data_IF_482824427660
#
_entry.id   IF_482824427660
#
_cell.length_a   1.000
_cell.length_b   1.000
_cell.length_c   1.000
_cell.angle_alpha   90.00
_cell.angle_beta   90.00
_cell.angle_gamma   90.00
#
_symmetry.space_group_name_H-M   'P 1'
#
loop_
_entity.id
_entity.type
_entity.pdbx_description
1 polymer ?
#
# COMPACT_ATOMS: atom_id res chain seq x y z
N UNK A 1 7.15 5.39 -32.05
CA UNK A 1 7.41 5.96 -30.81
C UNK A 1 6.75 4.83 -29.96
N UNK A 2 7.10 3.95 -29.11
CA UNK A 2 5.81 3.38 -28.36
C UNK A 2 5.01 3.98 -27.41
N UNK A 3 3.96 4.23 -27.30
CA UNK A 3 3.19 5.22 -25.92
C UNK A 3 3.20 4.43 -24.98
N UNK A 4 4.02 4.88 -23.99
CA UNK A 4 4.56 4.37 -22.78
C UNK A 4 3.51 4.69 -21.56
N UNK A 5 2.77 3.83 -21.58
CA UNK A 5 2.08 4.03 -20.14
C UNK A 5 2.55 3.86 -18.64
N UNK A 6 2.13 5.57 -18.23
CA UNK A 6 2.87 5.17 -16.91
C UNK A 6 1.71 5.14 -15.88
N UNK A 7 2.52 4.68 -14.94
CA UNK A 7 1.29 4.65 -13.49
C UNK A 7 0.57 6.22 -13.38
N UNK A 8 -0.53 5.72 -12.72
CA UNK A 8 -1.21 6.82 -11.96
C UNK A 8 -0.70 7.44 -10.74
N UNK A 9 -0.57 8.20 -10.64
CA UNK A 9 0.32 10.01 -9.45
C UNK A 9 0.04 8.84 -8.32
N UNK A 10 -1.37 8.21 -8.05
CA UNK A 10 -1.41 7.49 -6.28
C UNK A 10 -0.29 6.40 -6.41
N UNK A 11 0.12 5.69 -7.52
CA UNK A 11 0.88 4.64 -7.28
C UNK A 11 2.35 4.95 -6.88
N UNK A 12 3.21 6.20 -8.14
CA UNK A 12 4.08 6.70 -8.00
C UNK A 12 4.34 7.71 -7.00
N UNK A 13 3.43 8.51 -6.51
CA UNK A 13 3.45 9.34 -5.54
C UNK A 13 2.72 9.49 -4.50
N UNK A 14 2.26 8.61 -3.67
CA UNK A 14 1.19 7.71 -2.47
C UNK A 14 1.19 9.33 -1.62
N UNK A 15 -0.12 9.45 -1.41
CA UNK A 15 -0.41 10.67 -0.65
C UNK A 15 -0.22 10.50 1.09
N UNK A 16 0.52 11.34 1.83
CA UNK A 16 0.69 11.02 2.97
C UNK A 16 2.03 10.53 3.53
N UNK A 17 2.03 9.54 4.41
CA UNK A 17 3.39 8.82 5.32
C UNK A 17 3.24 7.25 4.73
N UNK A 18 2.80 7.12 3.52
CA UNK A 18 2.99 5.73 2.97
C UNK A 18 4.28 5.83 2.21
N UNK A 19 4.88 5.09 2.20
CA UNK A 19 6.58 4.58 1.84
C UNK A 19 6.22 4.14 0.19
N UNK A 20 6.95 4.88 -0.94
CA UNK A 20 7.00 4.43 -2.37
C UNK A 20 7.47 2.89 -2.47
N UNK A 21 6.85 2.23 -2.94
CA UNK A 21 6.93 1.19 -3.23
C UNK A 21 7.59 0.78 -4.46
N UNK A 22 8.83 1.09 -4.55
CA UNK A 22 9.54 1.03 -6.33
C UNK A 22 9.98 -0.10 -6.74
N UNK A 23 9.27 -1.73 -5.87
CA UNK A 23 8.79 -2.71 -6.81
C UNK A 23 7.11 -2.85 -7.33
N UNK A 24 6.64 -2.30 -6.44
CA UNK A 24 5.53 -2.44 -7.40
C UNK A 24 5.39 -1.40 -8.51
N UNK A 25 5.65 -0.34 -8.33
CA UNK A 25 5.61 0.64 -9.78
C UNK A 25 6.38 0.54 -10.65
N UNK A 26 8.07 -0.16 -10.67
CA UNK A 26 8.39 -1.27 -11.66
C UNK A 26 7.60 -1.95 -12.13
N UNK A 27 7.06 -2.76 -11.76
CA UNK A 27 6.48 -4.00 -12.29
C UNK A 27 5.22 -3.78 -12.90
N UNK A 28 4.26 -2.49 -12.47
CA UNK A 28 3.34 -2.05 -12.79
C UNK A 28 3.64 -1.34 -14.39
N UNK A 29 4.57 -0.77 -14.46
CA UNK A 29 5.37 -0.50 -15.80
C UNK A 29 5.56 -1.35 -16.56
N UNK A 30 5.70 -2.44 -16.09
CA UNK A 30 6.36 -3.73 -17.11
C UNK A 30 5.15 -4.54 -17.42
N UNK A 31 4.08 -4.67 -16.29
CA UNK A 31 3.09 -4.98 -16.49
C UNK A 31 1.96 -4.46 -17.88
N UNK A 32 1.88 -3.15 -17.89
CA UNK A 32 1.32 -2.26 -18.69
C UNK A 32 1.85 -1.58 -19.86
N UNK A 33 2.92 -2.28 -19.99
CA UNK A 33 4.08 -1.70 -21.61
C UNK A 33 4.36 -3.61 -21.86
N UNK A 34 4.82 -3.55 -23.05
CA UNK A 34 5.23 -4.87 -23.61
C UNK A 34 6.74 -4.81 -23.20
N UNK A 35 7.56 -3.90 -23.69
CA UNK A 35 8.76 -3.73 -22.67
C UNK A 35 8.93 -1.99 -22.40
N UNK A 36 9.97 -2.04 -21.18
CA UNK A 36 10.15 -0.90 -21.23
C UNK A 36 12.04 -0.13 -20.99
N UNK A 37 12.07 1.05 -21.31
CA UNK A 37 13.19 1.18 -21.52
C UNK A 37 14.03 1.84 -20.23
N UNK A 38 15.27 1.90 -19.67
CA UNK A 38 15.75 2.79 -18.27
C UNK A 38 15.01 3.81 -18.52
N UNK A 39 15.38 4.78 -19.49
CA UNK A 39 14.78 6.44 -19.95
C UNK A 39 13.25 6.14 -19.25
N UNK A 40 12.53 5.04 -19.12
CA UNK A 40 11.22 5.27 -19.40
C UNK A 40 11.00 5.29 -17.51
N UNK A 41 11.87 4.89 -16.83
CA UNK A 41 11.86 4.87 -15.40
C UNK A 41 12.51 6.25 -14.72
N UNK A 42 13.31 6.51 -15.78
CA UNK A 42 13.99 7.97 -15.29
C UNK A 42 13.78 9.04 -15.54
N UNK A 43 12.71 9.24 -16.56
CA UNK A 43 12.51 10.76 -17.32
C UNK A 43 10.51 11.09 -16.49
N UNK A 44 10.24 11.96 -16.41
CA UNK A 44 9.24 12.56 -15.93
C UNK A 44 8.04 11.51 -16.97
N UNK A 45 7.02 10.83 -16.14
CA UNK A 45 6.80 11.74 -14.80
C UNK A 45 7.27 10.71 -13.75
N UNK A 46 7.89 9.31 -13.53
CA UNK A 46 8.36 8.89 -12.40
C UNK A 46 9.84 9.11 -12.08
N UNK A 47 10.78 10.31 -12.89
CA UNK A 47 12.11 10.53 -12.31
C UNK A 47 12.80 9.90 -11.02
N UNK A 48 12.67 7.93 -11.49
CA UNK A 48 13.36 7.65 -10.86
C UNK A 48 15.02 7.88 -10.31
N UNK A 49 15.40 7.73 -8.99
CA UNK A 49 16.81 7.75 -8.66
C UNK A 49 17.31 6.96 -9.98
N UNK A 50 18.88 6.71 -10.45
CA UNK A 50 19.65 6.01 -10.61
C UNK A 50 19.78 4.86 -10.26
N UNK A 51 20.35 5.27 -9.01
CA UNK A 51 20.90 4.00 -7.69
C UNK A 51 19.91 3.16 -7.34
N UNK A 52 18.21 3.85 -7.21
CA UNK A 52 16.97 3.08 -6.79
C UNK A 52 16.71 1.98 -7.89
N UNK A 53 16.82 2.74 -9.22
CA UNK A 53 16.30 1.28 -9.68
C UNK A 53 17.02 0.99 -10.75
N UNK A 54 18.68 0.54 -10.64
CA UNK A 54 19.43 -0.15 -10.24
C UNK A 54 18.85 -1.17 -9.26
N UNK A 55 19.07 -0.95 -8.33
CA UNK A 55 18.81 -1.99 -6.71
C UNK A 55 18.11 -2.55 -7.18
N UNK A 56 16.59 -1.98 -7.43
CA UNK A 56 15.37 -2.62 -7.62
C UNK A 56 15.84 -3.78 -8.41
N UNK A 57 15.90 -3.11 -10.28
CA UNK A 57 16.04 -4.14 -10.93
C UNK A 57 16.82 -5.31 -10.57
N UNK A 58 18.00 -5.23 -10.12
CA UNK A 58 18.58 -6.59 -9.87
C UNK A 58 17.98 -7.21 -8.51
N UNK A 59 16.95 -6.90 -8.03
CA UNK A 59 16.46 -7.48 -6.70
C UNK A 59 15.22 -8.11 -7.79
N UNK A 60 14.72 -7.51 -8.38
CA UNK A 60 13.86 -8.36 -9.06
C UNK A 60 14.14 -8.91 -10.23
N UNK A 61 15.19 -9.02 -11.00
CA UNK A 61 16.13 -10.21 -11.80
C UNK A 61 16.40 -11.36 -11.59
N UNK A 62 17.17 -11.11 -9.50
CA UNK A 62 17.43 -12.14 -8.53
C UNK A 62 15.94 -12.88 -8.47
N UNK A 63 15.28 -12.35 -8.43
CA UNK A 63 13.65 -13.34 -8.33
C UNK A 63 13.22 -13.49 -9.28
N UNK A 64 13.67 -13.37 -10.74
CA UNK A 64 13.37 -14.09 -11.80
C UNK A 64 11.68 -13.29 -12.45
N UNK A 65 11.33 -12.08 -11.68
CA UNK A 65 10.42 -11.62 -12.27
C UNK A 65 10.52 -10.46 -12.83
N UNK A 66 11.87 -10.29 -13.64
CA UNK A 66 12.43 -9.22 -14.45
C UNK A 66 13.14 -9.80 -15.55
N UNK A 67 13.13 -9.56 -16.65
CA UNK A 67 14.58 -10.45 -17.88
C UNK A 67 14.92 -8.86 -18.35
N UNK A 68 15.87 -9.02 -19.06
CA UNK A 68 16.50 -8.33 -19.39
C UNK A 68 16.88 -8.50 -21.17
N UNK A 69 16.01 -8.09 -22.04
CA UNK A 69 15.59 -8.56 -23.36
C UNK A 69 17.01 -7.89 -24.43
N UNK A 70 17.40 -7.05 -23.96
CA UNK A 70 18.39 -5.93 -24.55
C UNK A 70 19.11 -5.38 -23.52
N UNK A 71 20.48 -4.75 -23.87
CA UNK A 71 21.35 -3.44 -23.44
C UNK A 71 20.11 -2.71 -23.09
N UNK A 72 19.58 -1.88 -21.49
CA UNK A 72 18.84 -1.07 -21.24
C UNK A 72 17.13 -0.95 -22.11
N UNK A 73 16.84 -2.48 -21.72
CA UNK A 73 15.31 -2.95 -22.20
C UNK A 73 14.92 -3.93 -21.09
N UNK A 74 13.85 -3.58 -20.90
CA UNK A 74 13.29 -4.53 -19.41
C UNK A 74 11.97 -5.38 -19.88
N UNK A 75 11.78 -6.73 -19.37
CA UNK A 75 10.30 -6.85 -19.54
C UNK A 75 9.94 -7.72 -18.47
N UNK A 76 8.50 -7.85 -18.49
CA UNK A 76 7.98 -8.56 -16.71
C UNK A 76 8.13 -10.34 -17.46
N UNK A 77 8.95 -11.16 -16.61
CA UNK A 77 7.91 -12.51 -16.56
C UNK A 77 7.12 -12.78 -16.40
N UNK A 78 6.17 -14.68 -16.58
CA UNK A 78 5.07 -15.00 -16.14
C UNK A 78 5.63 -14.69 -14.31
N UNK A 79 6.08 -14.83 -13.31
CA UNK A 79 6.46 -14.78 -12.45
C UNK A 79 6.21 -13.12 -11.57
N UNK A 80 6.83 -11.85 -12.52
CA UNK A 80 6.84 -10.77 -12.36
C UNK A 80 4.91 -10.50 -12.43
N UNK A 81 4.46 -11.09 -13.30
CA UNK A 81 2.89 -10.58 -13.22
C UNK A 81 2.34 -11.39 -11.81
N UNK A 82 2.39 -12.37 -11.65
CA UNK A 82 1.95 -12.59 -10.58
C UNK A 82 2.30 -12.11 -9.34
N UNK A 83 3.29 -11.47 -9.26
CA UNK A 83 4.05 -10.86 -7.89
C UNK A 83 3.38 -9.08 -8.47
N UNK A 84 3.38 -8.94 -9.41
CA UNK A 84 2.26 -7.35 -9.32
C UNK A 84 0.76 -7.62 -9.45
N UNK A 85 0.25 -8.96 -9.27
CA UNK A 85 -1.06 -9.16 -8.89
C UNK A 85 -1.21 -9.04 -7.38
N UNK A 86 0.18 -9.90 -6.76
CA UNK A 86 -0.27 -10.37 -5.47
C UNK A 86 0.22 -8.96 -4.77
N UNK A 87 0.77 -7.55 -4.88
CA UNK A 87 1.12 -6.59 -5.05
C UNK A 87 -0.13 -5.63 -5.13
N UNK A 88 -0.42 -5.47 -6.19
CA UNK A 88 -1.94 -5.16 -6.20
C UNK A 88 -3.29 -5.49 -5.41
N UNK A 89 -3.60 -6.94 -5.41
CA UNK A 89 -4.40 -7.09 -4.40
C UNK A 89 -4.02 -7.07 -2.83
N UNK A 90 -2.96 -6.95 -2.79
CA UNK A 90 -2.73 -5.98 -1.12
C UNK A 90 -3.10 -5.11 -0.99
N UNK A 91 -3.00 -4.22 -2.14
CA UNK A 91 -3.53 -2.82 -1.74
C UNK A 91 -4.73 -2.46 -2.06
N UNK A 92 -5.64 -3.51 -2.63
CA UNK A 92 -7.33 -3.70 -2.66
C UNK A 92 -7.81 -4.52 -1.51
N UNK A 93 -6.67 -5.27 -0.43
CA UNK A 93 -7.37 -5.86 0.56
C UNK A 93 -7.00 -4.56 0.97
N UNK A 94 -8.50 -3.54 1.17
CA UNK A 94 -8.83 -3.05 2.24
C UNK A 94 -9.06 -3.59 3.16
N UNK A 95 -8.99 -3.72 4.23
CA UNK A 95 -8.56 -4.85 5.23
C UNK A 95 -10.78 -4.38 6.07
N UNK A 96 -11.29 -5.10 5.66
CA UNK A 96 -12.95 -5.43 5.86
C UNK A 96 -13.27 -5.48 7.44
N UNK A 97 -12.63 -4.29 8.12
CA UNK A 97 -13.40 -3.88 9.36
C UNK A 97 -14.40 -3.94 9.50
N UNK A 98 -14.81 -4.73 10.83
CA UNK A 98 -15.84 -5.20 11.82
C UNK A 98 -16.38 -3.85 12.30
N UNK A 99 -16.33 -2.75 11.57
CA UNK A 99 -17.06 -1.84 12.36
C UNK A 99 -18.60 -1.92 13.29
N UNK A 100 -18.46 -1.19 14.14
CA UNK A 100 -19.54 -1.29 15.10
C UNK A 100 -20.81 -0.44 14.41
N UNK A 101 -22.06 -1.29 14.91
CA UNK A 101 -23.03 -1.15 14.24
C UNK A 101 -23.62 0.22 14.32
N UNK A 102 -24.57 1.50 14.00
CA UNK A 102 -24.72 2.75 14.16
C UNK A 102 -25.59 2.49 15.14
N UNK A 103 -26.42 1.56 15.17
CA UNK A 103 -27.42 1.46 17.00
C UNK A 103 -26.01 1.69 18.21
N UNK A 104 -24.97 0.84 18.12
CA UNK A 104 -23.50 0.84 19.02
C UNK A 104 -23.12 2.65 18.83
N UNK A 105 -23.19 2.86 17.62
CA UNK A 105 -22.18 4.33 17.87
C UNK A 105 -23.16 5.32 17.77
N UNK A 106 -24.33 5.18 18.34
CA UNK A 106 -25.01 6.15 18.51
C UNK A 106 -25.14 6.91 19.60
N UNK A 107 -24.27 6.72 20.81
CA UNK A 107 -23.58 6.70 21.96
C UNK A 107 -22.40 7.28 21.90
N UNK A 108 -22.11 8.06 22.30
CA UNK A 108 -20.51 8.36 22.42
C UNK A 108 -19.90 7.58 23.71
N UNK A 109 -19.61 6.64 23.27
CA UNK A 109 -19.13 5.82 24.68
C UNK A 109 -17.71 4.90 23.49
N UNK A 110 -16.45 6.01 24.13
CA UNK A 110 -15.43 5.12 23.31
C UNK A 110 -14.95 3.96 23.80
N UNK A 111 -15.12 3.48 25.31
CA UNK A 111 -14.66 2.06 25.27
C UNK A 111 -15.55 1.22 24.95
N UNK A 112 -16.27 1.13 24.74
CA UNK A 112 -17.43 0.18 24.24
C UNK A 112 -16.87 -0.37 22.53
N UNK A 113 -16.91 1.00 21.81
CA UNK A 113 -16.76 1.03 20.33
C UNK A 113 -14.94 0.79 19.74
N UNK A 114 -13.76 0.73 21.01
CA UNK A 114 -12.62 0.44 21.10
C UNK A 114 -12.84 -1.41 21.46
N UNK A 115 -13.49 -1.89 22.14
CA UNK A 115 -13.32 -3.15 23.07
C UNK A 115 -14.45 -3.76 21.54
N UNK A 116 -15.53 -3.38 20.85
CA UNK A 116 -15.80 -3.64 19.53
C UNK A 116 -14.94 -4.12 18.72
N UNK A 117 -13.89 -3.06 18.44
CA UNK A 117 -13.21 -3.09 17.29
C UNK A 117 -11.86 -4.23 17.21
N UNK A 118 -11.69 -3.97 18.64
CA UNK A 118 -10.50 -5.47 18.97
C UNK A 118 -10.74 -6.52 19.22
N UNK A 119 -12.29 -6.54 19.89
CA UNK A 119 -12.91 -8.43 19.56
C UNK A 119 -13.14 -8.26 18.52
N UNK A 120 -13.70 -7.68 17.50
CA UNK A 120 -13.61 -8.11 15.78
C UNK A 120 -12.84 -8.31 15.32
N UNK A 121 -11.79 -7.40 15.28
CA UNK A 121 -10.72 -7.59 14.17
C UNK A 121 -9.51 -7.97 15.00
N UNK A 122 -8.43 -8.94 14.13
CA UNK A 122 -7.44 -9.45 14.19
C UNK A 122 -6.33 -8.44 14.43
N UNK A 123 -6.57 -7.55 14.27
CA UNK A 123 -5.77 -6.28 14.29
C UNK A 123 -6.10 -4.82 13.74
N UNK A 124 -6.04 -3.99 14.87
CA UNK A 124 -6.16 -2.64 14.46
C UNK A 124 -5.02 -1.33 14.51
N UNK A 125 -5.36 -0.52 13.82
CA UNK A 125 -4.43 0.50 13.78
C UNK A 125 -4.45 1.63 14.35
N UNK A 126 -3.93 2.49 15.07
CA UNK A 126 -4.75 3.51 15.04
C UNK A 126 -5.33 4.72 14.71
N UNK A 127 -5.12 4.38 13.06
CA UNK A 127 -6.08 5.10 12.19
C UNK A 127 -7.12 4.44 12.22
N UNK A 128 -7.30 3.34 12.42
CA UNK A 128 -8.75 2.39 11.88
C UNK A 128 -9.72 3.26 12.86
N UNK A 129 -9.33 3.86 14.48
CA UNK A 129 -10.36 4.38 14.92
C UNK A 129 -10.68 6.02 15.08
N UNK A 130 -9.83 6.56 14.38
CA UNK A 130 -9.34 8.56 14.09
C UNK A 130 -10.50 8.71 13.02
N UNK A 131 -10.56 7.20 11.63
CA UNK A 131 -11.10 7.41 10.58
C UNK A 131 -12.76 7.50 10.82
N UNK A 132 -13.55 7.62 9.57
CA UNK A 132 -14.99 7.47 9.63
C UNK A 132 -15.02 5.79 9.71
N UNK A 133 -15.91 4.69 10.20
CA UNK A 133 -17.13 5.30 10.79
C UNK A 133 -17.12 6.00 12.18
N UNK A 134 -15.58 5.78 12.84
CA UNK A 134 -15.62 5.86 14.42
C UNK A 134 -15.14 7.59 14.66
N UNK A 135 -14.50 8.24 14.44
CA UNK A 135 -14.03 9.09 13.85
C UNK A 135 -13.80 9.60 15.51
N UNK A 136 -12.63 8.58 16.38
CA UNK A 136 -12.48 9.40 17.85
C UNK A 136 -11.26 10.55 17.42
N UNK A 137 -11.28 11.30 18.51
CA UNK A 137 -9.80 11.79 18.01
C UNK A 137 -8.77 11.42 19.30
N UNK A 138 -7.54 12.37 18.67
CA UNK A 138 -6.53 10.88 19.01
C UNK A 138 -6.52 11.12 21.04
N UNK A 139 -6.70 12.24 21.43
CA UNK A 139 -6.96 12.54 22.62
C UNK A 139 -7.52 11.37 23.46
N UNK A 140 -8.96 11.18 22.96
CA UNK A 140 -9.99 10.58 23.70
C UNK A 140 -9.47 9.11 23.81
N UNK A 141 -8.79 8.81 22.04
CA UNK A 141 -8.55 7.45 22.36
C UNK A 141 -7.28 6.83 22.81
N UNK A 142 -6.90 7.90 23.19
CA UNK A 142 -5.45 7.72 23.79
C UNK A 142 -5.96 7.45 25.35
N UNK A 143 -6.71 8.46 26.38
CA UNK A 143 -7.39 8.02 27.80
C UNK A 143 -8.11 7.12 27.54
N UNK A 144 -8.89 6.60 26.49
CA UNK A 144 -10.12 5.30 26.63
C UNK A 144 -9.62 3.99 26.42
N UNK A 145 -8.11 4.14 25.71
CA UNK A 145 -7.33 2.84 25.69
C UNK A 145 -6.07 2.46 27.18
N UNK A 146 -5.99 3.70 27.63
CA UNK A 146 -5.22 3.52 29.12
C UNK A 146 -6.26 2.90 30.25
N UNK A 147 -7.33 4.10 30.12
CA UNK A 147 -8.58 3.33 30.78
C UNK A 147 -8.64 1.54 30.99
N UNK A 148 -8.78 1.30 29.72
CA UNK A 148 -9.12 0.03 29.41
C UNK A 148 -8.04 -0.89 29.63
N UNK A 149 -7.36 -0.37 29.66
CA UNK A 149 -6.00 -1.48 30.17
C UNK A 149 -5.92 -1.17 31.65
N UNK A 150 -5.85 -0.56 32.49
CA UNK A 150 -6.07 -0.10 34.11
C UNK A 150 -7.06 -0.47 34.00
N UNK A 151 -8.27 -1.28 33.74
CA UNK A 151 -9.07 -1.67 33.83
C UNK A 151 -8.82 -3.53 33.88
N UNK A 152 -7.82 -3.63 32.73
CA UNK A 152 -7.33 -5.48 32.64
C UNK A 152 -8.55 -5.74 31.41
N UNK A 153 -8.71 -5.47 30.55
CA UNK A 153 -9.04 -5.64 29.26
C UNK A 153 -8.01 -5.40 28.67
#
# INVERSE_FOLDING_TARGET
MSNINYPPEEIYNPIGLEKKNFEHIILWMLYNNEECEWSSFTQEPLALRLSTLSKYLSLLKGRENVENISRGHYKITSEGRKRYLELSSSREKERKLSYPPAVIRSRRQYDHWILWMVYNNNYCKWADFLAEPLSINQSSLSKNLNLLKEKGF
#
